data_IF_818203168430
#
_entry.id   IF_818203168430
#
_cell.length_a   1.000
_cell.length_b   1.000
_cell.length_c   1.000
_cell.angle_alpha   90.00
_cell.angle_beta   90.00
_cell.angle_gamma   90.00
#
_symmetry.space_group_name_H-M   'P 1'
#
loop_
_entity.id
_entity.type
_entity.pdbx_description
1 polymer ?
#
# COMPACT_ATOMS: atom_id res chain seq x y z
N UNK A 1 21.94 -8.19 2.15
CA UNK A 1 23.14 -7.57 1.29
C UNK A 1 23.62 -6.02 1.94
N UNK A 2 24.32 -5.52 1.97
CA UNK A 2 24.61 -4.29 2.53
C UNK A 2 23.96 -3.20 1.79
N UNK A 3 23.37 -1.73 2.45
CA UNK A 3 22.33 -0.62 2.33
C UNK A 3 22.52 0.07 3.06
N UNK A 4 22.24 1.58 2.57
CA UNK A 4 21.77 2.42 3.37
C UNK A 4 20.98 2.34 4.18
N UNK A 5 20.60 2.79 5.35
CA UNK A 5 19.62 2.96 5.89
C UNK A 5 19.46 3.87 7.00
N UNK A 6 18.40 4.90 6.96
CA UNK A 6 18.21 6.07 7.81
C UNK A 6 16.57 5.51 8.46
N UNK A 7 17.50 5.81 9.93
CA UNK A 7 16.74 5.09 11.35
C UNK A 7 16.04 6.57 11.96
N UNK A 8 14.40 6.45 12.39
CA UNK A 8 13.96 7.21 12.97
C UNK A 8 14.36 7.64 14.78
N UNK A 9 14.25 8.29 15.25
CA UNK A 9 15.31 9.14 16.63
C UNK A 9 16.25 10.34 16.71
N UNK A 10 16.68 10.50 17.46
CA UNK A 10 17.90 11.81 17.74
C UNK A 10 18.68 12.00 16.66
N UNK A 11 18.95 10.91 15.70
CA UNK A 11 19.75 10.95 14.89
C UNK A 11 19.20 10.48 13.03
N UNK A 12 18.08 11.14 13.00
CA UNK A 12 17.14 10.65 11.97
C UNK A 12 17.49 11.40 10.77
N UNK A 13 18.77 12.74 10.79
CA UNK A 13 19.00 12.79 9.37
C UNK A 13 20.44 11.91 8.86
N UNK A 14 20.93 11.12 9.52
CA UNK A 14 21.77 10.24 9.27
C UNK A 14 21.84 8.72 8.31
N UNK A 15 21.95 8.71 7.48
CA UNK A 15 22.14 7.65 6.61
C UNK A 15 23.45 6.53 7.02
N UNK A 16 23.47 5.74 7.18
CA UNK A 16 23.99 4.52 7.59
C UNK A 16 24.11 3.28 7.03
N UNK A 17 25.22 3.18 6.78
CA UNK A 17 25.40 1.66 6.11
C UNK A 17 25.33 0.43 6.69
N UNK A 18 24.14 -0.62 6.50
CA UNK A 18 24.01 -1.45 7.61
C UNK A 18 23.78 -3.28 6.94
N UNK A 19 23.69 -3.99 7.20
CA UNK A 19 23.87 -5.25 6.54
C UNK A 19 22.27 -5.67 6.89
N UNK A 20 21.14 -6.16 5.36
CA UNK A 20 19.89 -6.37 5.68
C UNK A 20 20.10 -7.90 5.36
N UNK A 21 19.40 -8.45 6.35
CA UNK A 21 19.13 -10.15 6.13
C UNK A 21 17.42 -10.40 5.85
N UNK A 22 16.96 -10.42 5.13
CA UNK A 22 15.51 -10.81 4.54
C UNK A 22 15.13 -12.39 5.10
N UNK A 23 14.17 -12.77 5.79
CA UNK A 23 13.66 -13.99 6.16
C UNK A 23 12.79 -14.35 5.75
N UNK A 24 11.77 -15.99 5.82
CA UNK A 24 10.65 -15.88 5.68
C UNK A 24 9.59 -15.03 6.25
N UNK A 25 10.17 -14.93 7.39
CA UNK A 25 9.20 -13.52 8.34
C UNK A 25 9.21 -12.44 8.90
N UNK A 26 11.04 -12.29 8.45
CA UNK A 26 11.58 -10.88 9.07
C UNK A 26 12.48 -10.48 7.60
N UNK A 27 12.43 -9.14 8.07
CA UNK A 27 13.56 -8.07 7.74
C UNK A 27 14.33 -7.62 9.18
N UNK A 28 15.85 -8.56 9.35
CA UNK A 28 16.43 -7.49 9.93
C UNK A 28 17.82 -7.21 9.65
N UNK A 29 18.02 -5.71 9.84
CA UNK A 29 18.24 -4.71 9.95
C UNK A 29 20.10 -5.04 10.82
N UNK A 30 20.98 -4.91 10.75
CA UNK A 30 22.37 -5.34 11.57
C UNK A 30 23.15 -4.37 11.48
N UNK A 31 24.63 -4.25 12.29
CA UNK A 31 25.64 -3.45 12.29
C UNK A 31 26.71 -3.65 10.97
N UNK A 32 26.70 -5.30 10.60
CA UNK A 32 27.43 -5.67 10.01
C UNK A 32 26.95 -7.27 9.65
N UNK A 33 27.68 -8.18 8.53
CA UNK A 33 27.47 -9.54 8.50
C UNK A 33 27.69 -10.22 9.19
N UNK A 34 28.63 -10.02 10.61
CA UNK A 34 29.34 -11.36 11.39
C UNK A 34 28.30 -10.49 12.71
N UNK A 35 27.03 -9.67 12.81
CA UNK A 35 26.59 -9.06 14.20
C UNK A 35 25.07 -10.30 14.03
N UNK A 36 25.04 -10.82 15.19
CA UNK A 36 23.98 -11.51 15.54
C UNK A 36 23.06 -11.10 16.01
N UNK A 37 23.00 -9.55 16.65
CA UNK A 37 21.84 -8.86 17.41
C UNK A 37 21.59 -8.05 16.26
N UNK A 38 20.10 -8.04 16.34
CA UNK A 38 19.70 -6.93 15.04
C UNK A 38 19.58 -5.97 15.74
N UNK A 39 19.47 -4.76 15.09
CA UNK A 39 19.48 -3.41 15.17
C UNK A 39 18.15 -2.58 15.14
N UNK A 40 17.45 -3.55 14.13
CA UNK A 40 15.81 -3.65 14.25
C UNK A 40 16.03 -4.71 13.47
N UNK A 41 14.34 -5.21 14.17
CA UNK A 41 13.68 -6.10 13.80
C UNK A 41 12.32 -5.85 12.67
N UNK A 42 12.03 -6.11 11.82
CA UNK A 42 10.72 -5.89 10.93
C UNK A 42 10.14 -7.15 10.89
N UNK A 43 8.74 -7.25 11.06
CA UNK A 43 7.97 -8.47 11.11
C UNK A 43 7.28 -8.10 9.81
N UNK A 44 7.27 -8.95 8.64
CA UNK A 44 6.62 -8.86 7.14
C UNK A 44 5.23 -8.44 7.83
N UNK A 45 4.85 -9.79 8.53
CA UNK A 45 2.98 -9.23 8.60
C UNK A 45 2.81 -8.16 9.01
N UNK A 46 3.55 -7.17 9.67
CA UNK A 46 3.49 -5.82 10.38
C UNK A 46 3.63 -4.93 9.31
N UNK A 47 3.98 -5.00 8.16
CA UNK A 47 3.90 -4.15 6.92
C UNK A 47 3.05 -4.08 6.24
N UNK A 48 2.67 -2.48 6.57
CA UNK A 48 1.68 -1.70 5.68
C UNK A 48 1.52 -1.25 4.35
N UNK A 49 2.83 -0.88 3.92
CA UNK A 49 3.68 -0.26 2.19
C UNK A 49 4.88 -0.34 2.70
N UNK A 50 5.14 -0.60 1.09
CA UNK A 50 6.66 -0.47 0.71
C UNK A 50 6.81 -0.04 -0.45
N UNK A 51 6.95 1.12 -1.12
CA UNK A 51 7.60 1.97 -2.40
C UNK A 51 8.73 2.51 -2.32
N UNK A 52 8.56 3.15 -3.14
CA UNK A 52 9.80 4.38 -3.95
C UNK A 52 9.94 5.48 -3.07
N UNK A 53 11.16 6.22 -2.81
CA UNK A 53 10.99 7.33 -2.53
C UNK A 53 12.42 8.15 -2.68
N UNK A 54 12.19 9.88 -3.18
CA UNK A 54 13.22 10.48 -3.03
C UNK A 54 14.02 11.04 -2.46
N UNK A 55 14.52 10.27 -1.28
CA UNK A 55 15.17 10.99 -0.05
C UNK A 55 16.76 10.64 -0.37
N UNK A 56 16.62 9.80 -1.20
CA UNK A 56 18.26 8.92 -2.01
C UNK A 56 18.11 8.46 -3.15
N UNK A 57 19.02 8.65 -4.14
CA UNK A 57 18.82 7.47 -5.04
C UNK A 57 18.74 6.36 -4.97
N UNK A 58 17.96 5.77 -5.75
CA UNK A 58 17.59 3.66 -5.24
C UNK A 58 17.25 3.60 -4.06
N UNK A 59 16.20 4.83 -3.54
CA UNK A 59 15.64 4.51 -2.08
C UNK A 59 14.28 4.10 -2.18
N UNK A 60 14.63 3.57 -0.79
CA UNK A 60 12.65 2.78 -0.83
C UNK A 60 12.36 3.42 0.79
N UNK A 61 10.93 3.17 1.07
CA UNK A 61 9.96 3.24 2.56
C UNK A 61 9.53 1.84 2.80
N UNK A 62 9.93 1.42 3.58
CA UNK A 62 8.81 0.66 4.55
C UNK A 62 7.93 0.92 5.67
N UNK A 63 6.60 0.88 5.11
CA UNK A 63 5.96 1.48 6.48
C UNK A 63 5.24 -0.39 7.34
N UNK A 64 5.68 0.56 8.74
CA UNK A 64 4.85 -0.46 9.42
C UNK A 64 4.07 0.39 10.40
N UNK A 65 3.00 -0.17 11.03
CA UNK A 65 1.99 0.03 12.11
C UNK A 65 2.80 1.02 13.26
N UNK A 66 4.02 1.24 13.87
CA UNK A 66 4.72 2.34 14.67
C UNK A 66 6.13 2.79 14.44
N UNK A 67 6.31 2.44 12.48
CA UNK A 67 7.84 2.76 12.47
C UNK A 67 7.36 2.76 10.58
N UNK A 68 8.13 4.03 10.56
CA UNK A 68 9.00 3.90 9.14
C UNK A 68 10.49 3.58 8.96
N UNK A 69 10.49 2.98 8.21
CA UNK A 69 12.01 2.71 7.59
C UNK A 69 12.26 2.88 5.95
N UNK A 70 13.93 3.90 6.00
CA UNK A 70 13.95 4.43 4.74
C UNK A 70 15.35 3.29 4.29
N UNK A 71 15.22 2.93 2.77
CA UNK A 71 16.67 1.60 2.68
C UNK A 71 16.74 2.29 1.73
N UNK A 72 17.93 3.04 1.47
CA UNK A 72 18.79 3.50 0.27
C UNK A 72 20.02 1.91 -0.69
N UNK A 73 19.43 1.41 -1.38
CA UNK A 73 20.16 0.30 -2.21
C UNK A 73 21.31 0.85 -3.35
N UNK A 74 21.98 -0.03 -3.93
CA UNK A 74 23.42 0.52 -4.77
C UNK A 74 22.59 0.90 -6.05
N UNK A 75 21.69 0.18 -6.68
CA UNK A 75 21.06 0.42 -7.89
C UNK A 75 19.52 -0.02 -8.20
N UNK A 76 19.24 -0.01 -9.45
CA UNK A 76 17.72 0.13 -9.38
C UNK A 76 17.20 -0.82 -9.41
N UNK A 77 17.62 -1.89 -9.75
CA UNK A 77 17.83 -3.49 -9.77
C UNK A 77 17.78 -3.99 -8.86
N UNK A 78 18.77 -3.82 -7.95
CA UNK A 78 19.05 -4.36 -6.24
C UNK A 78 17.47 -3.36 -5.53
N UNK A 79 17.20 -2.49 -5.61
CA UNK A 79 15.98 -1.60 -5.18
C UNK A 79 14.58 -2.07 -5.35
N UNK A 80 14.52 -2.82 -6.79
CA UNK A 80 13.16 -3.29 -7.26
C UNK A 80 13.03 -4.65 -6.28
N UNK A 81 14.35 -5.17 -6.72
CA UNK A 81 14.24 -6.68 -6.19
C UNK A 81 14.29 -6.82 -4.46
N UNK A 82 14.71 -5.66 -3.76
CA UNK A 82 14.16 -5.72 -2.31
C UNK A 82 12.76 -5.47 -2.19
N UNK A 83 12.08 -4.53 -2.65
CA UNK A 83 10.33 -4.46 -3.19
C UNK A 83 10.02 -5.31 -3.45
N UNK A 84 10.23 -6.44 -4.60
CA UNK A 84 9.18 -7.49 -4.71
C UNK A 84 9.19 -8.67 -3.95
N UNK A 85 10.07 -8.94 -3.37
CA UNK A 85 10.78 -9.94 -2.32
C UNK A 85 10.11 -9.50 -1.01
N UNK A 86 10.03 -8.19 -0.30
CA UNK A 86 9.85 -7.63 1.13
C UNK A 86 8.47 -7.78 0.61
N UNK A 87 7.67 -6.96 -0.80
CA UNK A 87 6.06 -7.20 -1.00
C UNK A 87 5.11 -8.90 -0.74
N UNK A 88 5.81 -9.56 -1.93
CA UNK A 88 5.74 -11.16 -1.71
C UNK A 88 5.43 -11.74 -0.41
N UNK A 89 6.84 -11.47 0.32
CA UNK A 89 6.56 -12.38 1.66
C UNK A 89 5.18 -11.23 2.98
N UNK A 90 5.32 -10.14 2.71
CA UNK A 90 4.30 -9.32 3.17
C UNK A 90 2.79 -9.81 3.51
N UNK A 91 2.44 -10.45 1.83
CA UNK A 91 1.02 -10.82 1.38
C UNK A 91 1.03 -12.02 1.88
N UNK A 92 2.03 -12.79 1.91
CA UNK A 92 2.15 -14.50 2.12
C UNK A 92 1.45 -14.69 3.48
N UNK A 93 2.16 -13.68 4.38
CA UNK A 93 1.58 -13.55 5.82
C UNK A 93 0.81 -13.07 6.17
N UNK A 94 -0.11 -11.99 5.37
CA UNK A 94 -1.56 -12.06 5.58
C UNK A 94 -2.51 -12.94 4.80
N UNK A 95 -3.11 -13.87 5.98
CA UNK A 95 -3.94 -14.65 5.65
C UNK A 95 -5.35 -14.24 5.31
N UNK A 96 -5.59 -13.15 4.80
CA UNK A 96 -6.67 -12.49 4.42
C UNK A 96 -6.48 -11.98 2.73
N UNK A 97 -7.27 -11.53 2.28
CA UNK A 97 -7.30 -10.69 0.83
C UNK A 97 -6.67 -9.27 1.23
N UNK A 98 -5.56 -8.93 0.83
CA UNK A 98 -4.49 -8.24 0.95
C UNK A 98 -5.47 -6.39 -0.34
N UNK A 99 -6.85 -6.64 -0.02
CA UNK A 99 -7.77 -6.18 -0.90
C UNK A 99 -7.43 -4.60 -0.69
N UNK A 100 -6.78 -4.38 -1.71
CA UNK A 100 -7.09 -2.89 -2.03
C UNK A 100 -8.33 -2.99 -3.38
N UNK A 101 -9.39 -3.47 -2.72
CA UNK A 101 -10.50 -2.64 -3.39
C UNK A 101 -10.56 -0.71 -2.89
N UNK A 102 -11.31 -0.39 -3.17
CA UNK A 102 -11.81 0.51 -3.09
C UNK A 102 -13.70 0.22 -2.86
N UNK A 103 -13.38 -0.54 -1.66
CA UNK A 103 -14.94 -0.95 -1.24
C UNK A 103 -15.85 0.06 -0.50
N UNK A 104 -15.99 1.16 -1.46
CA UNK A 104 -17.01 1.65 -1.39
C UNK A 104 -18.35 1.48 -1.67
N UNK A 105 -19.05 1.29 -0.13
CA UNK A 105 -20.07 0.73 0.37
C UNK A 105 -21.02 1.71 -0.41
N UNK A 106 -21.60 1.51 -1.68
CA UNK A 106 -22.57 2.07 -2.42
C UNK A 106 -23.65 1.34 -1.77
N UNK A 107 -24.34 2.18 -0.71
CA UNK A 107 -25.62 2.02 -0.64
C UNK A 107 -26.86 2.80 -1.13
N UNK A 108 -28.11 2.54 -1.59
CA UNK A 108 -28.91 3.05 -1.73
C UNK A 108 -29.78 3.60 -0.60
N UNK A 109 -30.08 4.51 -0.51
CA UNK A 109 -30.95 5.17 0.15
C UNK A 109 -32.23 5.63 -0.20
N UNK A 110 -33.28 4.58 0.23
CA UNK A 110 -34.73 4.07 -0.17
C UNK A 110 -35.76 5.61 0.67
N UNK A 111 -35.09 6.65 1.35
CA UNK A 111 -35.84 7.51 2.01
C UNK A 111 -35.23 9.13 1.20
N UNK A 112 -34.15 9.24 0.72
CA UNK A 112 -34.12 10.18 -0.34
C UNK A 112 -33.58 9.79 -1.94
N UNK A 113 -34.37 8.87 -2.45
CA UNK A 113 -34.04 7.98 -3.55
C UNK A 113 -32.50 8.44 -4.23
N UNK A 114 -31.56 8.42 -3.89
CA UNK A 114 -30.22 8.45 -4.21
C UNK A 114 -29.01 7.29 -3.25
N UNK A 115 -27.90 7.29 -4.31
CA UNK A 115 -26.84 6.73 -3.98
C UNK A 115 -26.14 7.53 -3.31
N UNK A 116 -26.02 6.82 -2.21
CA UNK A 116 -25.01 7.42 -0.73
C UNK A 116 -23.20 6.09 -1.06
N UNK A 117 -22.16 7.07 -0.48
CA UNK A 117 -20.99 6.28 -0.88
C UNK A 117 -20.70 5.87 -2.02
N UNK A 118 -21.12 6.90 -3.35
CA UNK A 118 -20.35 6.95 -4.61
C UNK A 118 -18.98 7.06 -5.00
N UNK A 119 -18.35 6.46 -5.25
CA UNK A 119 -17.00 6.96 -5.65
C UNK A 119 -16.87 8.32 -6.12
N UNK A 120 -16.08 8.67 -6.89
CA UNK A 120 -16.18 10.11 -7.31
C UNK A 120 -16.14 10.12 -8.64
N UNK A 121 -15.82 8.77 -9.06
CA UNK A 121 -15.67 8.80 -10.76
C UNK A 121 -16.97 8.39 -11.18
N UNK A 122 -17.89 6.90 -10.38
CA UNK A 122 -19.11 6.90 -10.29
C UNK A 122 -20.08 7.83 -10.17
N UNK A 123 -19.98 9.41 -9.33
CA UNK A 123 -20.63 10.36 -9.40
C UNK A 123 -20.96 11.40 -10.59
N UNK A 124 -19.63 11.42 -10.99
CA UNK A 124 -19.32 12.13 -12.40
C UNK A 124 -19.81 11.77 -13.22
N UNK A 125 -20.15 10.47 -13.72
CA UNK A 125 -20.96 9.23 -14.58
C UNK A 125 -21.97 9.47 -14.43
N UNK A 126 -22.59 9.04 -13.14
CA UNK A 126 -24.39 9.40 -12.87
C UNK A 126 -24.78 11.32 -13.51
N UNK A 127 -23.71 11.97 -13.10
CA UNK A 127 -24.25 13.61 -13.51
C UNK A 127 -24.03 13.58 -15.18
N UNK A 128 -23.24 13.11 -15.68
CA UNK A 128 -23.11 13.04 -16.98
C UNK A 128 -24.23 12.01 -17.50
N UNK A 129 -24.51 11.40 -17.16
CA UNK A 129 -25.81 10.25 -17.51
C UNK A 129 -26.77 10.90 -17.50
N UNK A 130 -28.16 11.10 -17.95
CA UNK A 130 -29.33 11.66 -17.98
C UNK A 130 -29.78 10.92 -16.97
N UNK A 131 -29.69 10.27 -15.91
CA UNK A 131 -30.29 9.42 -15.02
C UNK A 131 -31.35 10.12 -14.57
N UNK A 132 -32.41 10.01 -14.34
CA UNK A 132 -33.30 10.67 -13.38
C UNK A 132 -33.09 9.77 -12.07
N UNK A 133 -33.58 11.00 -10.84
CA UNK A 133 -33.75 9.99 -9.49
C UNK A 133 -34.76 9.28 -9.69
N UNK A 134 -35.93 9.06 -9.86
CA UNK A 134 -37.33 8.63 -10.41
C UNK A 134 -36.90 6.85 -10.68
N UNK A 135 -35.59 7.18 -12.07
CA UNK A 135 -35.23 6.22 -12.90
C UNK A 135 -34.26 5.07 -11.84
N UNK A 136 -33.43 5.88 -11.02
CA UNK A 136 -32.65 5.54 -9.24
C UNK A 136 -33.36 4.49 -8.73
N UNK A 137 -34.84 5.04 -8.54
CA UNK A 137 -35.98 4.69 -7.45
C UNK A 137 -36.03 3.94 -7.91
N UNK A 138 -36.52 3.62 -9.37
CA UNK A 138 -37.40 2.24 -9.92
C UNK A 138 -36.56 1.05 -9.91
N UNK A 139 -34.85 1.34 -10.17
CA UNK A 139 -33.91 -0.20 -10.41
C UNK A 139 -33.00 0.73 -10.33
N UNK A 140 -32.50 0.77 -8.99
CA UNK A 140 -31.23 1.38 -8.84
C UNK A 140 -30.12 -0.25 -8.82
N UNK A 141 -30.37 -1.01 -8.96
CA UNK A 141 -29.35 -2.37 -9.48
C UNK A 141 -28.66 -1.93 -10.52
N UNK A 142 -29.93 -1.74 -11.83
CA UNK A 142 -29.48 -1.53 -13.22
C UNK A 142 -28.75 -0.45 -13.37
N UNK A 143 -28.90 0.52 -12.63
CA UNK A 143 -27.77 1.95 -12.53
C UNK A 143 -26.68 1.64 -11.78
N UNK A 144 -26.55 0.52 -10.70
CA UNK A 144 -25.19 0.17 -10.33
C UNK A 144 -24.65 -0.54 -11.34
N UNK A 145 -25.09 -1.55 -11.96
CA UNK A 145 -24.54 -2.16 -12.97
C UNK A 145 -24.30 -1.60 -14.19
N UNK A 146 -24.42 -0.68 -15.02
CA UNK A 146 -24.15 0.32 -16.07
C UNK A 146 -22.81 1.34 -14.85
N UNK A 147 -23.03 1.84 -14.04
CA UNK A 147 -21.85 1.90 -13.92
C UNK A 147 -20.72 1.78 -13.23
N UNK A 148 -20.56 0.46 -13.05
CA UNK A 148 -19.68 -1.05 -12.97
C UNK A 148 -19.05 -0.68 -13.93
N UNK A 149 -19.55 -1.02 -15.52
CA UNK A 149 -19.33 -1.50 -16.71
C UNK A 149 -18.44 -0.12 -17.29
N UNK A 150 -18.66 1.06 -16.83
CA UNK A 150 -18.12 1.95 -17.41
C UNK A 150 -16.59 2.20 -16.73
N UNK A 151 -16.35 1.61 -15.57
CA UNK A 151 -14.92 1.72 -14.99
C UNK A 151 -14.26 0.60 -14.79
N UNK A 152 -14.48 -0.83 -15.22
CA UNK A 152 -14.37 -1.96 -15.88
C UNK A 152 -13.16 -1.49 -16.88
N UNK A 153 -13.30 -0.60 -17.61
CA UNK A 153 -12.71 -0.45 -18.98
C UNK A 153 -11.63 0.44 -19.06
#
# INVERSE_FOLDING_TARGET
GYASVKEDGLRSFLWSKRWLVLREQTLTIQRNENTIQAVANIFLGSVESVQRTDHKPFSFEIVTKGKTYYIACKSSEDLYEWIDEIYKRSQSMVSGPTNFTHNVHVGFDPMNGIFTGLPKEWKQLLDASSISKEEMSKNPQAVLDVLEFYTDQ
#
